data_IF_235882495023
#
_entry.id   IF_235882495023
#
_cell.length_a   1.000
_cell.length_b   1.000
_cell.length_c   1.000
_cell.angle_alpha   90.00
_cell.angle_beta   90.00
_cell.angle_gamma   90.00
#
_symmetry.space_group_name_H-M   'P 1'
#
loop_
_entity.id
_entity.type
_entity.pdbx_description
1 polymer ?
#
# COMPACT_ATOMS: atom_id res chain seq x y z
N UNK A 1 -23.45 6.68 10.84
CA UNK A 1 -22.95 5.59 10.87
C UNK A 1 -21.72 5.61 10.35
N UNK A 2 -20.65 5.64 10.63
CA UNK A 2 -19.06 5.28 10.38
C UNK A 2 -18.66 4.27 10.15
N UNK A 3 -18.44 3.82 9.17
CA UNK A 3 -17.61 2.33 8.56
C UNK A 3 -16.47 2.20 9.36
N UNK A 4 -15.97 0.76 9.83
CA UNK A 4 -14.54 0.98 10.14
C UNK A 4 -13.79 0.67 8.91
N UNK A 5 -12.59 1.35 8.73
CA UNK A 5 -12.13 1.46 7.45
C UNK A 5 -11.52 0.02 6.70
N UNK A 6 -11.37 -1.09 7.19
CA UNK A 6 -11.20 -2.37 7.66
C UNK A 6 -11.58 -3.53 8.24
N UNK A 7 -12.46 -4.11 8.14
CA UNK A 7 -12.69 -4.59 9.66
C UNK A 7 -11.99 -6.44 10.22
N UNK A 8 -10.56 -6.36 9.02
CA UNK A 8 -10.32 -7.72 8.97
C UNK A 8 -9.00 -7.41 8.46
N UNK A 9 -7.70 -7.49 9.64
CA UNK A 9 -6.57 -7.70 9.37
C UNK A 9 -5.73 -8.81 9.05
N UNK A 10 -4.81 -8.75 8.33
CA UNK A 10 -3.75 -9.89 8.57
C UNK A 10 -2.02 -9.59 8.75
N UNK A 11 -1.37 -9.88 9.51
CA UNK A 11 0.24 -9.56 8.77
C UNK A 11 0.76 -10.96 8.28
N UNK A 12 1.28 -11.22 6.99
CA UNK A 12 1.70 -12.54 6.32
C UNK A 12 3.17 -12.37 6.21
N UNK A 13 3.43 -13.57 5.71
CA UNK A 13 5.34 -13.32 5.86
C UNK A 13 4.80 -14.53 4.29
N UNK A 14 5.28 -13.58 3.50
CA UNK A 14 5.92 -14.02 1.90
C UNK A 14 7.20 -15.30 1.64
N UNK A 15 7.92 -15.56 2.72
CA UNK A 15 8.97 -16.59 2.70
C UNK A 15 9.21 -16.88 3.91
N UNK A 16 9.89 -18.14 3.75
CA UNK A 16 9.74 -19.25 5.03
C UNK A 16 11.34 -18.47 5.87
N UNK A 17 12.20 -17.57 5.42
CA UNK A 17 13.37 -17.68 5.83
C UNK A 17 13.09 -16.35 6.85
N UNK A 18 11.92 -15.38 6.28
CA UNK A 18 11.77 -13.80 7.12
C UNK A 18 11.17 -14.37 9.03
N UNK A 19 11.87 -13.66 9.43
CA UNK A 19 12.04 -13.84 11.81
C UNK A 19 10.34 -13.13 11.37
N UNK A 20 10.20 -11.82 10.85
CA UNK A 20 8.83 -11.24 10.74
C UNK A 20 7.94 -11.07 9.75
N UNK A 21 6.51 -10.90 9.91
CA UNK A 21 5.70 -10.57 8.53
C UNK A 21 6.39 -9.52 7.57
N UNK A 22 6.12 -9.70 6.39
CA UNK A 22 6.28 -8.67 5.60
C UNK A 22 5.57 -7.71 4.93
N UNK A 23 3.89 -8.41 4.55
CA UNK A 23 3.09 -7.76 4.17
C UNK A 23 2.34 -7.64 4.92
N UNK A 24 1.10 -6.63 4.78
CA UNK A 24 0.04 -6.51 5.94
C UNK A 24 -1.34 -6.32 4.69
N UNK A 25 -2.42 -7.01 4.72
CA UNK A 25 -3.44 -6.78 4.12
C UNK A 25 -4.61 -6.82 4.96
N UNK A 26 -5.31 -5.50 4.23
CA UNK A 26 -6.45 -5.03 5.00
C UNK A 26 -7.66 -5.33 4.09
N UNK A 27 -8.61 -5.94 4.37
CA UNK A 27 -10.01 -6.51 3.72
C UNK A 27 -11.59 -6.01 4.39
N UNK A 28 -12.13 -5.44 3.42
CA UNK A 28 -13.31 -5.00 3.64
C UNK A 28 -14.38 -5.70 2.70
N UNK A 29 -15.76 -6.41 3.67
CA UNK A 29 -16.18 -7.05 2.80
C UNK A 29 -17.56 -6.07 1.66
N UNK A 30 -16.96 -5.10 0.78
CA UNK A 30 -17.63 -4.42 -0.15
C UNK A 30 -16.72 -4.24 -1.60
N UNK A 31 -17.16 -3.90 -2.52
CA UNK A 31 -16.27 -4.11 -3.10
C UNK A 31 -16.28 -2.32 -3.38
N UNK A 32 -15.00 -1.85 -3.79
CA UNK A 32 -15.00 -0.30 -3.76
C UNK A 32 -14.20 -0.09 -5.17
N UNK A 33 -15.22 1.06 -6.20
CA UNK A 33 -15.30 1.71 -6.82
C UNK A 33 -14.27 2.96 -6.84
N UNK A 34 -14.23 3.39 -5.93
CA UNK A 34 -13.61 4.69 -6.43
C UNK A 34 -13.30 5.05 -4.15
N UNK A 35 -12.05 4.82 -3.85
CA UNK A 35 -11.27 4.85 -2.83
C UNK A 35 -11.62 6.24 -2.34
N UNK A 36 -11.42 7.26 -3.03
CA UNK A 36 -11.71 8.91 -2.53
C UNK A 36 -12.81 9.42 -2.43
N UNK A 37 -13.84 8.82 -3.64
CA UNK A 37 -15.35 8.88 -3.47
C UNK A 37 -16.13 8.31 -2.57
N UNK A 38 -15.66 7.64 -2.19
CA UNK A 38 -16.08 6.39 -0.99
C UNK A 38 -17.37 5.61 -1.74
N UNK A 39 -17.53 5.45 -3.48
CA UNK A 39 -18.25 4.69 -4.33
C UNK A 39 -17.92 3.21 -3.91
N UNK A 40 -19.25 2.50 -3.48
CA UNK A 40 -18.82 1.14 -3.60
C UNK A 40 -19.65 0.77 -5.51
N UNK A 41 -19.15 -0.51 -5.52
CA UNK A 41 -19.67 -1.42 -6.78
C UNK A 41 -21.18 -1.53 -6.74
N UNK A 42 -22.02 -1.64 -7.50
CA UNK A 42 -23.30 -2.55 -7.41
C UNK A 42 -23.51 -4.24 -6.92
N UNK A 43 -22.32 -4.51 -8.09
CA UNK A 43 -22.12 -6.20 -7.58
C UNK A 43 -21.36 -6.61 -6.23
N UNK A 44 -21.62 -7.47 -5.73
CA UNK A 44 -21.04 -8.25 -4.51
C UNK A 44 -19.54 -8.57 -4.62
N UNK A 45 -19.20 -7.99 -3.98
CA UNK A 45 -17.82 -8.20 -3.73
C UNK A 45 -16.97 -7.79 -2.59
N UNK A 46 -15.58 -8.17 -2.46
CA UNK A 46 -14.56 -7.62 -1.86
C UNK A 46 -13.54 -6.53 -2.15
N UNK A 47 -12.97 -5.71 -1.61
CA UNK A 47 -11.81 -4.98 -1.61
C UNK A 47 -10.72 -5.57 -0.77
N UNK A 48 -9.66 -6.01 -1.23
CA UNK A 48 -8.45 -6.51 -0.25
C UNK A 48 -6.85 -5.36 -0.90
N UNK A 49 -6.72 -4.75 0.17
CA UNK A 49 -5.17 -3.87 0.02
C UNK A 49 -4.44 -4.76 0.60
N UNK A 50 -3.20 -4.77 -0.14
CA UNK A 50 -2.03 -5.65 0.33
C UNK A 50 -1.00 -4.83 0.62
N UNK A 51 0.01 -4.28 1.47
CA UNK A 51 0.95 -3.27 1.54
C UNK A 51 1.98 -4.13 1.91
N UNK A 52 3.32 -3.93 1.08
CA UNK A 52 4.65 -4.44 1.51
C UNK A 52 4.99 -3.55 3.19
N UNK A 53 5.74 -3.89 3.88
CA UNK A 53 6.27 -3.42 4.89
C UNK A 53 7.49 -2.89 5.26
N UNK A 54 8.34 -3.91 4.16
CA UNK A 54 9.79 -3.97 3.98
C UNK A 54 10.12 -3.55 2.67
N UNK A 55 9.63 -2.62 2.19
CA UNK A 55 10.27 -1.77 0.95
C UNK A 55 11.62 -2.26 0.77
N UNK A 56 12.25 -2.47 0.00
CA UNK A 56 13.51 -2.33 -0.37
C UNK A 56 14.07 -1.04 -1.41
N UNK A 57 13.00 -0.37 -1.78
CA UNK A 57 12.97 1.14 -2.66
C UNK A 57 13.25 2.32 -1.49
N UNK A 58 14.95 2.69 -2.19
CA UNK A 58 15.27 3.88 -1.79
C UNK A 58 14.25 5.25 -2.28
N UNK A 59 14.09 6.04 -1.41
CA UNK A 59 14.11 7.44 -1.92
C UNK A 59 15.09 8.35 -1.01
N UNK A 60 15.19 9.81 -2.42
CA UNK A 60 16.38 11.09 -1.62
C UNK A 60 15.09 12.45 -1.43
N UNK A 61 15.66 13.24 -0.66
CA UNK A 61 14.94 14.70 -0.50
C UNK A 61 15.67 15.14 -1.00
N UNK A 62 15.61 16.37 -1.28
CA UNK A 62 16.70 17.56 -1.76
C UNK A 62 16.10 18.74 -1.13
N UNK A 63 16.34 19.82 -0.54
CA UNK A 63 15.81 21.20 -0.94
C UNK A 63 16.56 21.97 -1.82
N UNK A 64 15.46 22.53 -3.04
CA UNK A 64 15.74 23.16 -4.15
C UNK A 64 15.95 24.64 -3.96
N UNK A 65 15.28 24.85 -2.77
CA UNK A 65 15.87 26.42 -2.63
C UNK A 65 15.64 26.53 -0.44
N UNK A 66 16.14 27.75 -0.36
CA UNK A 66 16.05 28.31 1.04
C UNK A 66 15.07 28.73 1.43
N UNK A 67 13.56 29.26 0.09
CA UNK A 67 12.43 29.49 0.47
C UNK A 67 11.75 28.50 0.22
N UNK A 68 11.08 28.51 1.81
CA UNK A 68 9.88 27.65 2.13
C UNK A 68 9.11 27.82 1.33
N UNK A 69 8.78 28.78 0.50
CA UNK A 69 7.40 28.30 -0.34
C UNK A 69 7.62 27.40 -1.54
N UNK A 70 8.55 27.17 -1.66
CA UNK A 70 9.31 26.28 -3.16
C UNK A 70 8.75 24.89 -2.38
N UNK A 71 8.54 23.95 -3.34
CA UNK A 71 8.39 22.21 -3.10
C UNK A 71 9.59 22.05 -3.49
N UNK A 72 10.13 20.65 -2.47
CA UNK A 72 11.10 20.29 -1.98
C UNK A 72 10.85 19.35 -3.32
N UNK A 73 12.28 18.66 -4.03
CA UNK A 73 12.36 17.66 -4.44
C UNK A 73 11.86 16.19 -4.38
N UNK A 74 11.22 15.35 -4.31
CA UNK A 74 11.55 14.20 -4.14
C UNK A 74 11.83 13.08 -4.80
N UNK A 75 12.42 12.61 -5.02
CA UNK A 75 13.06 11.88 -5.84
C UNK A 75 12.93 10.29 -5.35
N UNK A 76 11.88 9.24 -5.80
CA UNK A 76 11.34 7.83 -5.54
C UNK A 76 11.49 6.89 -6.26
N UNK A 77 13.12 6.00 -6.17
CA UNK A 77 13.00 5.51 -7.18
C UNK A 77 12.21 3.78 -6.79
N UNK A 78 11.02 3.59 -7.31
CA UNK A 78 10.29 2.48 -7.33
C UNK A 78 11.17 1.00 -7.70
N UNK A 79 11.70 0.12 -7.19
CA UNK A 79 12.23 -0.42 -8.09
C UNK A 79 10.90 -2.19 -8.53
N UNK A 80 11.02 -2.81 -9.55
CA UNK A 80 9.95 -3.25 -9.79
C UNK A 80 9.67 -4.60 -8.99
N UNK A 81 8.67 -4.57 -8.02
CA UNK A 81 8.41 -5.84 -8.03
C UNK A 81 8.71 -7.26 -8.32
N UNK A 82 9.59 -7.89 -8.44
CA UNK A 82 9.89 -9.09 -8.90
C UNK A 82 9.29 -10.24 -8.39
N UNK A 83 8.05 -10.33 -9.99
CA UNK A 83 6.88 -11.16 -9.59
C UNK A 83 7.99 -12.31 -9.69
N UNK A 84 8.35 -13.35 -8.47
CA UNK A 84 8.70 -14.36 -8.70
C UNK A 84 7.47 -15.59 -8.91
N UNK A 85 7.49 -15.87 -10.14
CA UNK A 85 6.20 -16.80 -10.89
C UNK A 85 6.49 -18.06 -10.15
N UNK A 86 5.70 -18.63 -9.89
CA UNK A 86 5.15 -19.58 -9.28
C UNK A 86 4.96 -20.69 -10.52
N UNK A 87 5.80 -21.66 -10.75
CA UNK A 87 6.19 -22.60 -11.66
C UNK A 87 5.70 -23.99 -10.60
#
# INVERSE_FOLDING_TARGET
>A
MTLPSAPMLAFLRTREDMETPDIQMHMVPYAVKNPKKRQLHKFPGMTVSIYQLRPESLGSIHIQSPDRAINLLSILTFLPIQSTGMR
#
